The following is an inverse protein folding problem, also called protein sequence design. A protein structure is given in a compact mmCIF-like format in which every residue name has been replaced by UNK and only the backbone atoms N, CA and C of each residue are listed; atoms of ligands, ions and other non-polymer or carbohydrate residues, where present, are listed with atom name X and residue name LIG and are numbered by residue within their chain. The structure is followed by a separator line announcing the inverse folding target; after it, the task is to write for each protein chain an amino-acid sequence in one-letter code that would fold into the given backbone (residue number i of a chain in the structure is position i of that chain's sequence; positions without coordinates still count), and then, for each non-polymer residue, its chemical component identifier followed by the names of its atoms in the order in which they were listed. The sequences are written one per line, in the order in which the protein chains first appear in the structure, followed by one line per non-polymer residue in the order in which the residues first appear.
data_IF_282507882723
#
_entry.id   IF_282507882723
#
_cell.length_a   1.000
_cell.length_b   1.000
_cell.length_c   1.000
_cell.angle_alpha   90.00
_cell.angle_beta   90.00
_cell.angle_gamma   90.00
#
_symmetry.space_group_name_H-M   'P 1'
#
loop_
_entity.id
_entity.type
_entity.pdbx_description
1 polymer ?
#
# COMPACT_ATOMS: atom_id res chain seq x y z
N UNK A 1 -27.63 -19.70 -4.86
CA UNK A 1 -26.35 -20.22 -5.46
C UNK A 1 -25.47 -18.60 -5.60
N UNK A 2 -25.35 -18.48 -4.60
CA UNK A 2 -24.13 -16.84 -4.76
C UNK A 2 -22.50 -17.57 -5.40
N UNK A 3 -22.67 -16.19 -6.20
CA UNK A 3 -21.70 -16.45 -7.35
C UNK A 3 -20.35 -15.72 -6.23
N UNK A 4 -19.20 -16.31 -6.98
CA UNK A 4 -17.93 -15.97 -6.17
C UNK A 4 -17.85 -14.51 -6.26
N UNK A 5 -18.51 -13.42 -6.74
CA UNK A 5 -18.25 -11.82 -7.56
C UNK A 5 -19.19 -11.43 -5.86
N UNK A 6 -20.21 -11.99 -5.14
CA UNK A 6 -20.89 -11.60 -4.27
C UNK A 6 -20.30 -11.84 -3.15
N UNK A 7 -19.35 -12.51 -2.93
CA UNK A 7 -18.29 -12.97 -1.99
C UNK A 7 -16.89 -11.96 -1.33
N UNK A 8 -16.57 -12.04 -2.52
CA UNK A 8 -15.19 -10.74 -2.86
C UNK A 8 -15.53 -9.53 -2.23
N UNK A 9 -16.81 -8.53 -2.37
CA UNK A 9 -16.85 -7.43 -1.74
C UNK A 9 -16.70 -7.35 -0.31
N UNK A 10 -17.79 -8.11 0.54
CA UNK A 10 -18.10 -8.18 1.73
C UNK A 10 -16.75 -8.38 2.47
N UNK A 11 -15.76 -9.04 1.83
CA UNK A 11 -14.09 -9.16 2.37
C UNK A 11 -13.38 -8.52 2.31
N UNK A 12 -13.20 -7.72 1.43
CA UNK A 12 -12.30 -6.49 0.62
C UNK A 12 -12.37 -5.44 1.65
N UNK A 13 -14.04 -5.47 1.73
CA UNK A 13 -14.32 -3.55 2.61
C UNK A 13 -14.18 -4.23 4.20
N UNK A 14 -14.18 -5.77 4.64
CA UNK A 14 -13.70 -6.12 6.05
C UNK A 14 -12.33 -6.21 6.11
N UNK A 15 -11.80 -6.49 5.55
CA UNK A 15 -10.20 -6.75 5.49
C UNK A 15 -9.70 -5.89 5.12
N UNK A 16 -10.25 -4.66 4.14
CA UNK A 16 -9.52 -2.62 4.49
C UNK A 16 -9.51 -2.33 5.52
N UNK A 17 -11.13 -2.48 6.32
CA UNK A 17 -11.25 -1.89 7.41
C UNK A 17 -10.49 -2.30 8.65
N UNK A 18 -10.21 -3.68 8.90
CA UNK A 18 -8.97 -4.14 9.92
C UNK A 18 -7.52 -3.79 9.26
N UNK A 19 -7.58 -3.73 8.32
CA UNK A 19 -6.26 -3.04 8.25
C UNK A 19 -5.79 -1.72 8.27
N UNK A 20 -7.01 -0.64 7.86
CA UNK A 20 -6.59 0.53 8.16
C UNK A 20 -6.75 0.39 10.24
N UNK A 21 -7.68 -0.29 10.97
CA UNK A 21 -7.76 -0.25 12.17
C UNK A 21 -6.00 -0.40 12.60
N UNK A 22 -6.08 -1.46 12.24
CA UNK A 22 -4.50 -2.05 12.81
C UNK A 22 -3.24 -0.54 12.65
N UNK A 23 -3.55 -0.70 11.67
CA UNK A 23 -2.37 0.68 11.25
C UNK A 23 -2.70 1.97 11.96
N UNK A 24 -3.65 2.34 12.66
CA UNK A 24 -4.43 3.43 13.62
C UNK A 24 -3.73 2.68 15.24
N UNK A 25 -3.97 1.76 15.24
CA UNK A 25 -3.53 0.85 16.56
C UNK A 25 -2.09 0.68 16.73
N UNK A 26 -0.89 1.05 15.47
CA UNK A 26 0.46 0.94 15.71
C UNK A 26 0.60 1.86 16.03
N UNK A 27 0.19 3.47 15.09
CA UNK A 27 0.27 4.42 15.01
C UNK A 27 0.02 5.45 16.33
N UNK A 28 -0.68 4.86 17.55
CA UNK A 28 -1.00 4.75 18.73
C UNK A 28 -0.09 4.83 19.59
N UNK A 29 0.38 3.22 19.31
CA UNK A 29 1.15 2.44 19.96
C UNK A 29 2.81 3.44 19.80
N UNK A 30 2.86 3.76 18.61
CA UNK A 30 4.42 4.62 18.26
C UNK A 30 4.19 5.62 19.16
N UNK A 31 2.91 6.66 19.00
CA UNK A 31 3.07 7.77 20.19
C UNK A 31 3.13 7.60 21.26
N UNK A 32 2.23 6.71 22.09
CA UNK A 32 2.38 6.23 23.66
C UNK A 32 3.55 5.98 23.75
N UNK A 33 4.63 4.89 23.21
CA UNK A 33 6.21 4.83 23.24
C UNK A 33 6.83 6.14 22.89
N UNK A 34 6.91 7.26 22.58
CA UNK A 34 7.30 8.24 22.14
C UNK A 34 7.07 9.16 23.47
N UNK A 35 6.25 8.91 24.11
CA UNK A 35 5.63 9.97 25.37
C UNK A 35 6.34 9.67 26.82
N UNK A 36 5.91 7.84 26.93
CA UNK A 36 6.16 7.35 28.32
C UNK A 36 7.64 6.71 28.14
N UNK A 37 8.27 6.61 27.63
CA UNK A 37 9.67 6.63 27.24
C UNK A 37 10.64 7.70 26.70
N UNK A 38 10.64 8.70 26.86
CA UNK A 38 11.06 9.81 26.44
C UNK A 38 12.61 9.94 26.61
N UNK A 39 12.74 9.44 27.83
CA UNK A 39 14.06 9.25 28.27
C UNK A 39 14.79 8.05 28.02
N UNK A 40 14.53 6.78 26.91
CA UNK A 40 15.16 5.90 26.58
C UNK A 40 15.71 5.85 25.33
N UNK A 41 16.17 6.96 25.06
CA UNK A 41 16.12 7.10 23.42
C UNK A 41 16.64 6.45 22.45
N UNK A 42 17.84 5.46 22.79
CA UNK A 42 18.43 4.07 22.53
C UNK A 42 17.72 2.94 21.64
N UNK A 43 16.42 2.76 23.00
CA UNK A 43 15.77 1.44 23.22
C UNK A 43 14.39 1.94 21.53
N UNK A 44 14.02 3.30 22.22
CA UNK A 44 13.07 4.02 21.71
C UNK A 44 13.07 3.82 20.10
N UNK A 45 14.24 3.99 19.77
CA UNK A 45 14.72 4.28 18.33
C UNK A 45 14.46 3.05 17.44
N UNK A 46 14.49 2.10 17.94
CA UNK A 46 14.77 0.85 17.21
C UNK A 46 13.01 0.04 17.20
N UNK A 47 12.46 0.46 18.07
CA UNK A 47 10.93 0.22 18.36
C UNK A 47 10.65 1.49 17.00
N UNK A 48 10.61 2.74 17.47
CA UNK A 48 9.86 3.38 16.45
C UNK A 48 9.84 3.28 14.92
N UNK A 49 11.67 2.69 14.93
CA UNK A 49 11.85 2.36 13.82
C UNK A 49 10.89 0.94 12.90
N UNK A 50 10.50 0.12 13.71
CA UNK A 50 9.97 -1.33 13.60
C UNK A 50 8.62 -0.67 12.90
N UNK A 51 7.79 0.24 14.29
CA UNK A 51 6.65 0.76 13.56
C UNK A 51 6.47 1.51 12.85
N UNK A 52 7.24 2.12 12.55
CA UNK A 52 7.02 2.80 11.27
C UNK A 52 7.23 1.92 10.38
N UNK A 53 7.93 0.92 10.54
CA UNK A 53 8.14 -0.05 9.05
C UNK A 53 6.93 -0.94 8.56
N UNK A 54 6.31 -1.30 9.79
CA UNK A 54 5.29 -2.01 9.67
C UNK A 54 3.85 -0.81 9.32
N UNK A 55 3.94 -0.09 9.62
CA UNK A 55 3.10 0.83 9.26
C UNK A 55 3.09 1.10 7.18
N UNK A 56 4.40 1.59 6.99
CA UNK A 56 4.54 1.30 5.47
C UNK A 56 4.29 0.25 5.43
N UNK A 57 4.33 -1.19 5.21
CA UNK A 57 3.94 -2.20 4.89
C UNK A 57 2.34 -2.34 4.93
N UNK A 58 1.45 -2.23 5.81
CA UNK A 58 -0.08 -1.76 5.91
C UNK A 58 -0.16 -0.77 4.76
N UNK A 59 0.27 -0.18 4.70
CA UNK A 59 0.40 0.99 3.81
C UNK A 59 -0.07 0.20 2.07
N UNK A 60 1.38 -0.31 1.62
CA UNK A 60 1.66 -0.68 0.63
C UNK A 60 0.12 -2.06 0.51
N UNK A 61 -0.24 -2.31 1.75
CA UNK A 61 -0.97 -3.95 1.51
C UNK A 61 -2.53 -2.66 1.13
N UNK A 62 -2.64 -2.10 1.77
CA UNK A 62 -4.03 -1.24 1.37
C UNK A 62 -4.34 -0.55 0.10
N UNK A 63 -2.52 0.14 -0.59
CA UNK A 63 -2.86 0.46 -2.10
C UNK A 63 -3.21 -0.61 -3.17
N UNK A 64 -2.73 -1.92 -2.81
CA UNK A 64 -2.93 -2.95 -3.80
C UNK A 64 -4.45 -3.39 -3.65
N UNK A 65 -4.93 -3.33 -2.51
CA UNK A 65 -6.01 -3.97 -2.08
C UNK A 65 -6.92 -2.61 -2.57
N UNK A 66 -7.08 -1.48 -2.32
CA UNK A 66 -7.75 -0.29 -3.67
C UNK A 66 -7.63 -0.45 -4.96
N UNK A 67 -6.60 -0.82 -5.27
CA UNK A 67 -6.91 -1.85 -7.34
C UNK A 67 -7.22 -3.12 -7.10
N UNK A 68 -7.16 -3.90 -6.58
CA UNK A 68 -7.28 -5.72 -6.58
C UNK A 68 -8.74 -5.70 -6.00
N UNK A 69 -9.26 -5.40 -5.41
CA UNK A 69 -10.85 -5.24 -4.65
C UNK A 69 -11.57 -4.29 -5.94
N UNK A 70 -12.68 -4.95 -6.33
CA UNK A 70 -13.26 -3.96 -7.65
C UNK A 70 -14.33 -3.12 -6.82
N UNK A 71 -12.86 -2.07 -6.11
CA UNK A 71 -14.14 -0.65 -5.60
C UNK A 71 -15.47 -0.20 -6.68
N UNK A 72 -16.32 0.24 -6.14
CA UNK A 72 -17.62 0.99 -6.79
C UNK A 72 -17.25 2.54 -6.49
N UNK A 73 -16.30 2.73 -7.67
CA UNK A 73 -16.17 4.33 -7.55
C UNK A 73 -16.79 5.21 -7.67
N UNK A 74 -18.14 4.72 -7.95
CA UNK A 74 -19.50 5.76 -8.07
C UNK A 74 -19.60 7.15 -6.38
N UNK A 75 -19.17 6.50 -5.24
CA UNK A 75 -18.79 7.21 -4.29
C UNK A 75 -17.97 7.98 -3.75
N UNK A 76 -16.50 7.54 -4.24
CA UNK A 76 -15.14 8.56 -3.71
C UNK A 76 -15.06 9.46 -4.76
N UNK A 77 -15.69 10.52 -4.68
CA UNK A 77 -15.00 12.15 -4.99
C UNK A 77 -13.47 12.57 -4.82
N UNK A 78 -12.94 11.95 -4.59
CA UNK A 78 -11.32 12.55 -3.91
C UNK A 78 -10.51 11.85 -4.22
N UNK A 79 -10.05 10.59 -4.79
CA UNK A 79 -9.23 10.31 -5.51
C UNK A 79 -8.67 10.65 -6.64
N UNK A 80 -7.75 11.77 -7.49
CA UNK A 80 -7.36 12.10 -8.29
C UNK A 80 -6.38 11.02 -8.94
N UNK A 81 -7.11 10.13 -9.64
CA UNK A 81 -6.71 9.29 -10.65
C UNK A 81 -5.37 10.13 -11.41
N UNK A 82 -3.81 9.37 -10.51
CA UNK A 82 -3.19 9.98 -11.27
C UNK A 82 -2.53 9.46 -12.66
N UNK A 83 -3.58 9.41 -13.61
CA UNK A 83 -3.37 8.84 -14.97
C UNK A 83 -1.84 9.15 -15.93
N UNK A 84 -0.69 8.90 -15.29
CA UNK A 84 0.43 8.84 -16.06
C UNK A 84 -0.07 8.31 -17.43
N UNK A 85 -0.31 9.01 -18.58
CA UNK A 85 -0.59 8.20 -19.72
C UNK A 85 0.66 8.41 -19.89
N UNK A 86 1.25 7.27 -20.30
CA UNK A 86 2.45 7.03 -21.12
C UNK A 86 1.82 6.73 -22.67
N UNK A 87 2.58 8.14 -22.94
CA UNK A 87 1.97 8.21 -24.67
C UNK A 87 2.44 6.41 -25.47
N UNK A 88 1.59 6.40 -26.89
CA UNK A 88 2.26 5.70 -27.32
C UNK A 88 3.79 5.55 -27.57
N UNK A 89 4.35 4.50 -27.17
CA UNK A 89 6.13 4.36 -27.75
C UNK A 89 6.03 4.74 -28.91
N UNK A 90 7.16 5.89 -29.08
CA UNK A 90 7.23 6.37 -30.94
C UNK A 90 8.49 5.09 -30.90
N UNK A 91 7.70 4.63 -31.91
CA UNK A 91 8.44 3.56 -32.75
C UNK A 91 9.70 3.68 -33.54
N UNK A 92 10.12 5.30 -33.67
CA UNK A 92 10.98 5.34 -34.75
C UNK A 92 12.33 5.43 -33.75
N UNK A 93 13.43 4.46 -33.61
CA UNK A 93 14.49 4.66 -33.22
C UNK A 93 15.55 3.44 -32.51
N UNK A 94 16.02 3.05 -33.27
CA UNK A 94 17.30 2.20 -33.32
C UNK A 94 16.88 0.89 -32.95
N UNK A 95 17.42 -0.23 -33.89
CA UNK A 95 17.13 -1.63 -33.97
C UNK A 95 18.03 -2.28 -32.59
N UNK A 96 17.45 -2.70 -31.55
CA UNK A 96 18.56 -2.57 -30.74
C UNK A 96 18.88 -4.35 -30.69
N UNK A 97 19.71 -4.48 -31.61
CA UNK A 97 20.27 -6.02 -31.63
C UNK A 97 20.82 -6.58 -30.54
N UNK A 98 20.52 -7.53 -30.22
CA UNK A 98 20.63 -8.44 -28.77
C UNK A 98 22.18 -9.36 -29.38
N UNK A 99 23.53 -8.15 -28.54
CA UNK A 99 24.41 -9.12 -29.46
C UNK A 99 24.90 -9.82 -28.07
N UNK A 100 24.99 -11.04 -28.34
CA UNK A 100 26.16 -11.94 -27.20
C UNK A 100 26.81 -11.71 -26.57
N UNK A 101 26.54 -11.77 -25.24
CA UNK A 101 27.54 -11.44 -23.77
C UNK A 101 27.90 -13.17 -23.75
N UNK A 102 29.18 -13.63 -24.00
CA UNK A 102 29.25 -14.69 -24.13
C UNK A 102 29.41 -16.01 -22.82
N UNK A 103 30.01 -16.77 -23.20
CA UNK A 103 30.83 -17.66 -22.57
C UNK A 103 30.97 -18.91 -22.90
#
# INVERSE_FOLDING_TARGET
MATTKNISKGICDETYSELESVKDKIVALRNHLVRDYAGEERILGVYERHLSELVDQIEWKLQIMSHSCAYDWKGSNEYEENSVSVGPAETDGEDFSPGYLGG
#
